data_IF_040426635161
#
_entry.id   IF_040426635161
#
_cell.length_a   1.000
_cell.length_b   1.000
_cell.length_c   1.000
_cell.angle_alpha   90.00
_cell.angle_beta   90.00
_cell.angle_gamma   90.00
#
_symmetry.space_group_name_H-M   'P 1'
#
loop_
_entity.id
_entity.type
_entity.pdbx_description
1 polymer ?
#
# COMPACT_ATOMS: atom_id res chain seq x y z
N UNK A 1 27.30 -12.63 16.58
CA UNK A 1 27.05 -12.47 15.16
C UNK A 1 25.53 -12.06 15.21
N UNK A 2 24.55 -12.25 16.14
CA UNK A 2 22.86 -11.55 16.07
C UNK A 2 23.06 -9.77 16.27
N UNK A 3 24.03 -9.33 17.03
CA UNK A 3 24.40 -7.88 16.86
C UNK A 3 24.86 -7.10 15.46
N UNK A 4 25.69 -7.97 14.72
CA UNK A 4 26.47 -8.01 13.60
C UNK A 4 24.99 -7.77 12.41
N UNK A 5 23.73 -8.34 12.06
CA UNK A 5 22.98 -8.37 11.76
C UNK A 5 21.77 -7.76 11.80
N UNK A 6 21.44 -7.03 13.09
CA UNK A 6 20.77 -6.21 13.63
C UNK A 6 20.83 -4.95 13.05
N UNK A 7 22.73 -4.04 13.24
CA UNK A 7 22.99 -3.38 12.83
C UNK A 7 23.02 -3.33 11.57
N UNK A 8 23.11 -4.38 10.66
CA UNK A 8 22.88 -4.27 9.41
C UNK A 8 22.04 -4.09 9.04
N UNK A 9 20.80 -4.37 9.32
CA UNK A 9 19.29 -4.25 8.88
C UNK A 9 19.10 -2.67 9.22
N UNK A 10 19.48 -2.43 10.70
CA UNK A 10 19.37 -0.81 11.17
C UNK A 10 19.97 0.05 9.83
N UNK A 11 20.51 -0.22 9.80
CA UNK A 11 21.55 0.64 8.68
C UNK A 11 21.33 0.96 7.39
N UNK A 12 20.15 -0.53 6.71
CA UNK A 12 19.35 -0.29 5.45
C UNK A 12 18.24 1.23 5.36
N UNK A 13 18.45 1.86 3.89
CA UNK A 13 17.82 2.77 3.90
C UNK A 13 16.39 2.18 3.87
N UNK A 14 15.52 2.83 4.69
CA UNK A 14 14.14 2.59 4.00
C UNK A 14 12.99 3.28 2.76
N UNK A 15 12.79 2.16 2.42
CA UNK A 15 12.44 2.60 1.00
C UNK A 15 13.34 2.04 -0.63
N UNK A 16 14.82 1.27 0.12
CA UNK A 16 14.99 1.35 -1.13
C UNK A 16 14.78 -0.61 -1.71
N UNK A 17 14.59 -0.62 -2.52
CA UNK A 17 14.93 -2.03 -3.43
C UNK A 17 15.65 -3.43 -2.32
N UNK A 18 16.40 -3.28 -1.64
CA UNK A 18 16.99 -4.08 -0.71
C UNK A 18 16.01 -4.36 0.31
N UNK A 19 15.43 -3.37 1.37
CA UNK A 19 14.21 -3.60 1.62
C UNK A 19 13.11 -4.53 1.34
N UNK A 20 13.21 -3.56 -0.20
CA UNK A 20 11.73 -4.52 -0.79
C UNK A 20 12.05 -6.34 -0.80
N UNK A 21 13.06 -6.14 -1.35
CA UNK A 21 14.09 -7.68 -1.61
C UNK A 21 13.68 -8.54 -0.54
N UNK A 22 14.01 -8.00 0.72
CA UNK A 22 14.08 -8.49 2.14
C UNK A 22 12.61 -8.81 2.24
N UNK A 23 11.87 -7.94 2.42
CA UNK A 23 10.39 -7.65 3.03
C UNK A 23 9.77 -9.21 1.78
N UNK A 24 10.28 -9.01 0.85
CA UNK A 24 9.56 -9.95 -0.30
C UNK A 24 9.91 -11.46 -0.01
N UNK A 25 11.22 -11.92 0.01
CA UNK A 25 11.97 -13.07 0.45
C UNK A 25 11.47 -13.30 2.23
N UNK A 26 11.18 -12.68 3.19
CA UNK A 26 10.82 -13.16 4.99
C UNK A 26 9.53 -13.07 4.43
N UNK A 27 8.65 -12.84 3.57
CA UNK A 27 7.15 -12.95 3.55
C UNK A 27 6.79 -11.81 4.61
N UNK A 28 7.29 -11.06 4.52
CA UNK A 28 6.22 -10.04 5.71
C UNK A 28 5.11 -9.75 5.31
N UNK A 29 4.70 -9.69 6.16
CA UNK A 29 3.20 -9.24 6.34
C UNK A 29 3.05 -8.12 7.37
N UNK A 30 3.08 -6.63 6.16
CA UNK A 30 2.36 -5.50 7.35
C UNK A 30 0.71 -5.30 7.26
N UNK A 31 0.44 -5.99 6.78
CA UNK A 31 -1.28 -6.07 7.17
C UNK A 31 -1.85 -6.32 8.42
N UNK A 32 -1.21 -7.06 9.00
CA UNK A 32 -0.93 -7.52 9.82
C UNK A 32 -1.47 -6.05 11.34
N UNK A 33 -0.07 -5.50 11.09
CA UNK A 33 0.31 -4.12 11.97
C UNK A 33 -0.11 -2.78 11.09
N UNK A 34 -1.17 -2.72 10.56
CA UNK A 34 -0.92 -1.94 9.96
C UNK A 34 -2.99 -1.38 9.82
N UNK A 35 -3.37 -0.36 10.40
CA UNK A 35 -4.63 0.13 10.32
C UNK A 35 -4.23 1.79 10.13
N UNK A 36 -5.07 1.79 9.05
CA UNK A 36 -5.23 3.31 8.27
C UNK A 36 -5.80 4.63 9.22
N UNK A 37 -5.77 5.71 9.61
CA UNK A 37 -6.01 6.11 11.15
C UNK A 37 -6.07 7.71 10.07
N UNK A 38 -6.64 8.62 10.68
CA UNK A 38 -6.85 10.21 10.63
C UNK A 38 -5.93 10.79 9.47
N UNK A 39 -4.94 10.66 10.13
CA UNK A 39 -3.81 11.26 9.60
C UNK A 39 -3.71 10.69 7.77
N UNK A 40 -3.40 9.13 7.69
CA UNK A 40 -3.69 8.76 6.47
C UNK A 40 -4.46 9.52 6.01
N UNK A 41 -5.68 9.69 6.06
CA UNK A 41 -6.74 9.84 5.29
C UNK A 41 -6.83 11.45 4.90
N UNK A 42 -6.31 12.38 5.95
CA UNK A 42 -6.19 13.64 5.77
C UNK A 42 -5.04 13.80 4.97
N UNK A 43 -3.82 12.99 4.65
CA UNK A 43 -2.57 13.19 3.90
C UNK A 43 -3.09 13.00 1.93
N UNK A 44 -4.12 11.66 1.95
CA UNK A 44 -4.76 11.08 0.47
C UNK A 44 -5.11 12.35 -0.18
N UNK A 45 -4.41 12.97 -1.14
CA UNK A 45 -5.02 14.17 -1.48
C UNK A 45 -5.29 13.66 -3.81
N UNK A 46 -4.77 13.02 -3.92
CA UNK A 46 -4.64 12.47 -4.97
C UNK A 46 -6.17 11.76 -5.20
N UNK A 47 -7.01 12.15 -6.35
CA UNK A 47 -8.32 11.63 -6.78
C UNK A 47 -8.08 10.44 -7.15
N UNK A 48 -7.47 9.94 -8.31
CA UNK A 48 -6.91 8.95 -9.11
C UNK A 48 -6.71 7.49 -7.97
N UNK A 49 -5.34 8.22 -6.87
CA UNK A 49 -5.16 7.18 -6.09
C UNK A 49 -6.33 6.58 -5.20
N UNK A 50 -7.14 7.41 -4.48
CA UNK A 50 -8.07 7.25 -3.63
C UNK A 50 -9.39 6.61 -4.17
N UNK A 51 -9.28 6.57 -5.60
CA UNK A 51 -10.37 5.66 -6.31
C UNK A 51 -10.12 4.68 -6.68
N UNK A 52 -8.54 4.49 -6.91
CA UNK A 52 -7.45 3.01 -6.94
C UNK A 52 -8.03 2.58 -5.77
N UNK A 53 -7.87 2.84 -4.40
CA UNK A 53 -7.99 2.10 -3.14
C UNK A 53 -9.51 2.18 -2.97
N UNK A 54 -10.04 2.86 -3.36
CA UNK A 54 -11.62 2.17 -3.28
C UNK A 54 -12.35 0.98 -3.98
N UNK A 55 -11.52 0.98 -5.25
CA UNK A 55 -11.55 -0.25 -5.93
C UNK A 55 -11.00 -1.60 -5.52
N UNK A 56 -9.72 -1.56 -5.00
CA UNK A 56 -9.60 -2.78 -3.69
C UNK A 56 -10.07 -2.48 -2.54
N UNK A 57 -10.70 -1.75 -1.93
CA UNK A 57 -11.75 -2.07 -1.07
C UNK A 57 -13.11 -2.53 -0.99
N UNK A 58 -13.82 -1.75 -1.95
CA UNK A 58 -15.13 -1.75 -2.36
C UNK A 58 -15.00 -2.52 -3.58
N UNK A 59 -14.71 -2.72 -4.23
CA UNK A 59 -14.47 -3.19 -5.47
C UNK A 59 -14.77 -2.58 -7.00
N UNK A 60 -14.57 -3.26 -8.04
CA UNK A 60 -14.25 -2.04 -9.33
C UNK A 60 -15.54 -1.54 -9.10
N UNK A 61 -17.12 -1.92 -9.22
CA UNK A 61 -18.42 -1.38 -9.40
C UNK A 61 -18.56 0.19 -8.38
N UNK A 62 -17.85 -0.50 -6.97
CA UNK A 62 -18.26 0.92 -6.46
C UNK A 62 -17.24 2.28 -6.71
N UNK A 63 -15.95 1.65 -7.10
CA UNK A 63 -14.64 2.79 -7.97
C UNK A 63 -15.40 3.52 -9.15
N UNK A 64 -15.65 2.69 -9.75
CA UNK A 64 -16.49 3.49 -11.30
C UNK A 64 -17.83 4.00 -10.47
N UNK A 65 -18.77 3.79 -10.28
CA UNK A 65 -19.81 4.82 -9.28
C UNK A 65 -19.77 6.11 -8.73
N UNK A 66 -18.18 6.21 -8.38
CA UNK A 66 -17.84 7.15 -7.02
C UNK A 66 -16.70 7.98 -7.85
N UNK A 67 -16.44 7.69 -9.27
CA UNK A 67 -15.50 8.03 -10.15
C UNK A 67 -15.44 9.70 -10.31
N UNK A 68 -16.35 9.94 -10.74
CA UNK A 68 -16.48 11.64 -10.57
C UNK A 68 -17.25 12.37 -8.92
N UNK A 69 -17.02 12.02 -8.28
CA UNK A 69 -17.34 11.73 -6.98
C UNK A 69 -15.77 13.02 -5.89
N UNK A 70 -16.60 14.00 -4.98
CA UNK A 70 -14.91 14.38 -4.41
C UNK A 70 -14.58 12.93 -3.76
N UNK A 71 -12.83 13.65 -3.84
CA UNK A 71 -11.86 12.71 -3.07
C UNK A 71 -12.34 12.37 -1.31
N UNK A 72 -12.65 13.37 -0.82
CA UNK A 72 -14.18 13.61 0.46
C UNK A 72 -14.44 12.00 0.50
N UNK A 73 -15.67 12.43 -0.37
CA UNK A 73 -16.63 11.37 -0.13
C UNK A 73 -15.87 9.90 -0.79
N UNK A 74 -14.90 9.45 -1.21
CA UNK A 74 -14.53 8.57 -1.61
C UNK A 74 -13.47 7.70 -0.54
N UNK A 75 -13.19 8.67 0.23
CA UNK A 75 -12.28 8.72 1.46
C UNK A 75 -13.49 8.28 3.19
N UNK A 76 -14.35 8.73 2.51
CA UNK A 76 -15.68 8.49 3.42
C UNK A 76 -16.02 6.81 3.22
N UNK A 77 -16.27 6.73 2.20
CA UNK A 77 -16.56 5.46 1.61
C UNK A 77 -15.56 4.19 2.04
N UNK A 78 -13.70 4.56 1.62
CA UNK A 78 -13.03 3.82 2.18
C UNK A 78 -13.27 3.32 3.40
N UNK A 79 -13.25 4.49 4.49
CA UNK A 79 -13.47 4.30 5.74
C UNK A 79 -14.13 3.35 6.27
N UNK A 80 -15.66 3.46 5.72
CA UNK A 80 -16.63 2.82 6.10
C UNK A 80 -16.59 1.41 5.91
N UNK A 81 -15.80 1.17 4.49
CA UNK A 81 -15.55 -0.28 4.06
C UNK A 81 -14.51 -1.19 5.00
N UNK A 82 -13.62 -0.02 5.99
CA UNK A 82 -12.69 -0.24 7.00
C UNK A 82 -13.11 -0.54 8.37
N UNK A 83 -14.39 0.23 9.09
CA UNK A 83 -15.16 -0.24 9.97
C UNK A 83 -16.19 -1.14 9.41
N UNK A 84 -16.41 -1.22 8.52
CA UNK A 84 -18.07 -2.12 8.59
C UNK A 84 -19.34 -1.62 8.49
N UNK A 85 -19.39 -0.19 8.67
CA UNK A 85 -20.44 0.81 8.83
C UNK A 85 -20.95 0.81 7.50
N UNK A 86 -21.88 1.67 7.84
CA UNK A 86 -22.99 2.19 6.72
C UNK A 86 -23.63 0.60 5.65
N UNK A 87 -23.70 -0.52 6.24
CA UNK A 87 -23.95 -1.84 5.71
C UNK A 87 -22.71 -2.20 5.00
N UNK A 88 -22.18 -1.72 4.97
CA UNK A 88 -20.81 -2.29 4.14
C UNK A 88 -19.75 -3.89 4.90
N UNK A 89 -19.58 -4.50 4.02
CA UNK A 89 -18.87 -6.11 4.83
C UNK A 89 -17.50 -5.36 4.83
N UNK A 90 -17.45 -5.81 6.19
CA UNK A 90 -15.86 -5.16 7.17
C UNK A 90 -14.73 -5.49 6.22
N UNK A 91 -14.06 -4.99 5.78
CA UNK A 91 -12.67 -5.20 4.96
C UNK A 91 -11.58 -5.44 6.26
N UNK A 92 -11.14 -6.69 6.27
CA UNK A 92 -9.55 -6.82 7.41
C UNK A 92 -8.68 -6.44 6.20
N UNK A 93 -7.48 -6.38 6.93
CA UNK A 93 -5.88 -6.64 7.12
C UNK A 93 -5.57 -6.09 5.12
N UNK A 94 -6.38 -4.73 4.66
CA UNK A 94 -6.26 -3.92 3.91
C UNK A 94 -4.84 -3.16 4.05
N UNK A 95 -4.00 -2.78 3.30
CA UNK A 95 -2.81 -2.54 2.91
C UNK A 95 -2.82 -1.35 2.09
N UNK A 96 -2.07 -0.36 1.82
CA UNK A 96 -2.05 0.47 0.55
C UNK A 96 -1.05 -0.59 -0.23
N UNK A 97 -0.77 -0.14 -1.68
CA UNK A 97 0.02 -0.51 -2.12
C UNK A 97 1.37 -0.29 -2.11
N UNK A 98 1.92 0.73 -1.44
CA UNK A 98 2.93 1.21 -1.13
C UNK A 98 3.49 0.88 -0.29
N UNK A 99 2.87 -0.17 0.87
CA UNK A 99 3.24 -0.56 1.93
C UNK A 99 3.30 -1.75 1.94
N UNK A 100 2.85 -2.67 0.85
CA UNK A 100 3.35 -4.19 0.48
C UNK A 100 4.42 -4.52 0.28
N UNK A 101 5.07 -5.61 0.45
CA UNK A 101 6.23 -6.05 0.06
C UNK A 101 6.02 -6.90 -0.70
N UNK A 102 6.30 -6.99 -2.29
CA UNK A 102 7.16 -5.90 -2.80
C UNK A 102 6.08 -4.61 -3.00
N UNK A 103 7.00 -3.55 -3.52
CA UNK A 103 6.02 -2.19 -3.18
C UNK A 103 5.72 -1.84 -4.67
N UNK A 104 4.50 -1.51 -4.63
CA UNK A 104 3.56 -1.17 -5.93
C UNK A 104 3.37 0.01 -6.43
N UNK A 105 3.43 0.98 -6.68
CA UNK A 105 2.27 2.12 -7.10
C UNK A 105 1.02 1.59 -7.48
N UNK A 106 -0.06 2.99 -7.79
CA UNK A 106 -1.20 3.11 -7.49
C UNK A 106 -1.36 3.39 -9.00
N UNK A 107 -0.30 4.60 -9.63
CA UNK A 107 -0.84 4.89 -10.93
C UNK A 107 0.90 4.98 -11.77
N UNK A 108 0.55 5.16 -13.15
CA UNK A 108 2.12 4.60 -14.04
C UNK A 108 2.65 6.10 -14.08
N UNK A 109 1.94 6.88 -13.88
CA UNK A 109 2.45 8.49 -13.69
C UNK A 109 3.96 8.50 -13.07
N UNK A 110 4.22 7.51 -11.96
CA UNK A 110 5.95 7.48 -11.67
C UNK A 110 5.96 8.28 -10.59
N UNK A 111 7.04 8.63 -10.24
CA UNK A 111 7.57 9.36 -9.10
C UNK A 111 7.42 8.94 -7.74
N UNK A 112 7.55 7.48 -7.33
CA UNK A 112 7.78 6.50 -6.41
C UNK A 112 8.64 5.84 -6.00
N UNK A 113 9.73 6.68 -5.97
CA UNK A 113 10.97 5.67 -6.25
C UNK A 113 11.55 4.42 -6.05
N UNK A 114 10.93 4.09 -4.82
CA UNK A 114 10.99 2.55 -3.97
C UNK A 114 10.51 1.59 -4.95
N UNK A 115 9.38 2.36 -5.66
CA UNK A 115 8.71 1.00 -7.07
C UNK A 115 9.64 0.75 -8.24
N UNK A 116 10.12 2.50 -8.88
CA UNK A 116 10.74 2.55 -9.56
C UNK A 116 11.93 1.64 -9.37
N UNK A 117 12.88 1.30 -8.06
CA UNK A 117 13.83 0.77 -7.80
C UNK A 117 13.77 -0.47 -7.54
N UNK A 118 12.95 -1.17 -7.54
CA UNK A 118 12.22 -2.50 -7.27
C UNK A 118 12.14 -2.65 -8.77
N UNK A 119 11.31 -2.49 -9.41
CA UNK A 119 11.34 -2.55 -10.73
C UNK A 119 12.65 -3.10 -11.54
N UNK A 120 13.71 -2.19 -11.37
CA UNK A 120 14.69 -2.07 -11.58
C UNK A 120 15.44 -4.06 -11.54
N UNK A 121 15.50 -3.96 -9.83
CA UNK A 121 16.32 -5.37 -9.56
C UNK A 121 15.06 -6.63 -9.34
N UNK A 122 14.08 -6.68 -9.91
CA UNK A 122 13.23 -8.04 -9.41
C UNK A 122 13.00 -8.83 -10.09
N UNK A 123 13.40 -8.81 -11.16
CA UNK A 123 14.24 -10.09 -11.62
C UNK A 123 15.25 -10.74 -11.28
N UNK A 124 16.21 -9.90 -10.43
CA UNK A 124 17.31 -10.84 -9.57
C UNK A 124 16.76 -11.69 -8.47
N UNK A 125 15.63 -11.23 -8.09
CA UNK A 125 14.81 -11.97 -7.19
C UNK A 125 14.13 -13.16 -7.38
N UNK A 126 13.30 -13.04 -8.74
CA UNK A 126 12.14 -14.19 -9.14
C UNK A 126 13.32 -14.98 -8.94
N UNK A 127 12.81 -16.02 -8.30
CA UNK A 127 13.30 -17.53 -8.09
C UNK A 127 12.42 -18.41 -9.45
N UNK A 128 12.79 -19.04 -10.15
CA UNK A 128 12.27 -20.07 -11.24
C UNK A 128 11.41 -21.48 -9.62
#
# INVERSE_FOLDING_TARGET
>A
MRVLSIVMAETLEAGSAVIDALGNHLNVDIGACWQPDDAFFDLLRDKEIANSMLAEVGGKHVADGNVAEKVKTQKKIIRDFLSGDNGRRLVETWLPRWMKFPVESYTDRGGFRTADQWARVRSLFVCE
#
